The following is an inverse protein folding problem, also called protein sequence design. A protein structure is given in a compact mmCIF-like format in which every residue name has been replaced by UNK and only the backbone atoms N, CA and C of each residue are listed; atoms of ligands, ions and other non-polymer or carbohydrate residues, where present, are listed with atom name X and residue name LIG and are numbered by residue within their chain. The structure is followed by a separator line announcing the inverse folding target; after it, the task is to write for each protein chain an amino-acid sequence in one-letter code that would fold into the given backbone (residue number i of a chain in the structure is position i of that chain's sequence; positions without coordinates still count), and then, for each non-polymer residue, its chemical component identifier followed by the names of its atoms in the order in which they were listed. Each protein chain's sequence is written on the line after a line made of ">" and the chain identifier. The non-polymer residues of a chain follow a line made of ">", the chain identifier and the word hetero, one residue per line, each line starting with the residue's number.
data_IF_472146354427
#
_entry.id   IF_472146354427
#
_cell.length_a   1.000
_cell.length_b   1.000
_cell.length_c   1.000
_cell.angle_alpha   90.00
_cell.angle_beta   90.00
_cell.angle_gamma   90.00
#
_symmetry.space_group_name_H-M   'P 1'
#
loop_
_entity.id
_entity.type
_entity.pdbx_description
1 polymer ?
#
# COMPACT_ATOMS: atom_id res chain seq x y z
N UNK A 1 8.05 -13.09 -9.77
CA UNK A 1 8.01 -11.87 -8.53
C UNK A 1 9.41 -12.54 -7.48
N UNK A 2 9.94 -11.63 -6.62
CA UNK A 2 11.06 -11.87 -6.34
C UNK A 2 11.39 -10.77 -5.33
N UNK A 3 11.83 -11.50 -4.09
CA UNK A 3 12.08 -10.44 -2.93
C UNK A 3 13.02 -11.05 -2.53
N UNK A 4 13.64 -9.65 -2.21
CA UNK A 4 15.44 -9.52 -1.87
C UNK A 4 15.02 -8.76 -0.47
N UNK A 5 16.03 -9.48 0.88
CA UNK A 5 15.84 -8.57 1.92
C UNK A 5 17.20 -9.06 2.49
N UNK A 6 17.12 -7.46 3.51
CA UNK A 6 18.60 -6.87 3.41
C UNK A 6 19.20 -7.84 4.70
N UNK A 7 20.07 -8.31 4.71
CA UNK A 7 21.17 -9.58 5.39
C UNK A 7 21.27 -9.28 6.59
N UNK A 8 20.57 -7.56 7.14
CA UNK A 8 20.27 -7.43 8.72
C UNK A 8 19.01 -7.86 9.88
N UNK A 9 18.43 -8.32 9.15
CA UNK A 9 16.84 -8.43 8.84
C UNK A 9 16.73 -9.88 9.30
N UNK A 10 17.60 -10.24 10.58
CA UNK A 10 17.33 -11.87 10.34
C UNK A 10 16.45 -12.65 10.43
N UNK A 11 15.53 -12.46 11.97
CA UNK A 11 14.08 -12.57 12.15
C UNK A 11 13.34 -12.78 10.86
N UNK A 12 12.89 -11.00 10.59
CA UNK A 12 11.98 -11.14 9.36
C UNK A 12 12.13 -12.21 7.86
N UNK A 13 13.92 -12.87 7.59
CA UNK A 13 14.10 -13.76 6.49
C UNK A 13 13.65 -14.87 7.06
N UNK A 14 13.68 -15.60 8.22
CA UNK A 14 13.51 -16.70 8.73
C UNK A 14 12.08 -17.01 8.84
N UNK A 15 11.09 -15.74 8.67
CA UNK A 15 9.73 -15.95 8.84
C UNK A 15 9.65 -15.12 7.36
N UNK A 16 9.70 -15.14 6.65
CA UNK A 16 9.03 -15.40 5.40
C UNK A 16 9.49 -16.20 4.73
N UNK A 17 10.52 -17.27 4.64
CA UNK A 17 10.79 -18.05 4.29
C UNK A 17 10.01 -19.06 4.90
N UNK A 18 9.75 -19.52 6.39
CA UNK A 18 9.04 -20.51 6.90
C UNK A 18 7.47 -20.47 6.26
N UNK A 19 6.94 -18.91 6.14
CA UNK A 19 5.51 -18.93 5.87
C UNK A 19 5.06 -18.50 4.54
N UNK A 20 6.45 -18.44 3.62
CA UNK A 20 5.90 -18.83 2.01
C UNK A 20 6.21 -19.79 1.65
N UNK A 21 6.77 -21.00 2.50
CA UNK A 21 6.26 -22.44 2.44
C UNK A 21 4.94 -23.08 3.38
N UNK A 22 4.82 -22.48 4.23
CA UNK A 22 3.70 -22.63 4.75
C UNK A 22 2.43 -22.54 4.00
N UNK A 23 2.12 -21.17 3.33
CA UNK A 23 0.75 -20.39 2.61
C UNK A 23 1.19 -21.54 1.05
N UNK A 24 2.34 -22.32 0.54
CA UNK A 24 2.29 -22.62 -0.76
C UNK A 24 2.67 -21.66 -2.06
N UNK A 25 3.31 -21.04 -1.37
CA UNK A 25 3.67 -19.34 -2.26
C UNK A 25 5.07 -19.55 -3.31
N UNK A 26 4.72 -19.62 -4.39
CA UNK A 26 6.10 -19.81 -5.20
C UNK A 26 6.70 -18.55 -5.24
N UNK A 27 7.04 -17.92 -4.32
CA UNK A 27 7.68 -16.43 -4.07
C UNK A 27 9.37 -16.81 -4.19
N UNK A 28 10.05 -16.31 -5.05
CA UNK A 28 11.76 -16.56 -4.64
C UNK A 28 12.12 -15.42 -3.75
N UNK A 29 13.09 -15.91 -2.62
CA UNK A 29 13.34 -14.81 -1.75
C UNK A 29 15.14 -15.32 -1.57
N UNK A 30 15.22 -13.81 -2.31
CA UNK A 30 17.34 -13.85 -1.85
C UNK A 30 17.33 -13.09 -0.81
N UNK A 31 18.49 -13.22 -0.20
CA UNK A 31 18.84 -12.63 1.00
C UNK A 31 20.17 -11.51 0.67
N UNK A 32 20.31 -10.38 0.40
CA UNK A 32 21.29 -9.28 -0.21
C UNK A 32 22.02 -8.55 0.64
N UNK A 33 23.16 -7.17 0.92
CA UNK A 33 22.97 -6.03 0.98
C UNK A 33 22.62 -5.19 0.40
N UNK A 34 21.33 -4.73 0.91
CA UNK A 34 20.98 -3.18 0.25
C UNK A 34 21.65 -2.04 0.54
N UNK A 35 21.81 -0.78 -0.32
CA UNK A 35 21.84 0.18 0.02
C UNK A 35 20.89 0.87 0.41
N UNK A 36 19.78 0.70 0.34
CA UNK A 36 18.41 1.59 0.44
C UNK A 36 17.45 0.74 0.54
N UNK A 37 17.25 0.94 2.29
CA UNK A 37 15.29 0.03 2.33
C UNK A 37 15.85 -1.15 2.91
N UNK A 38 14.74 -2.17 3.45
CA UNK A 38 15.49 -3.24 3.74
C UNK A 38 14.88 -4.38 3.30
N UNK A 39 13.61 -4.42 2.08
CA UNK A 39 13.43 -5.10 1.78
C UNK A 39 12.87 -4.79 -0.19
N UNK A 40 13.06 -5.23 -1.09
CA UNK A 40 12.63 -4.70 -2.64
C UNK A 40 11.53 -6.04 -2.87
N UNK A 41 11.01 -5.46 -3.83
CA UNK A 41 9.90 -6.73 -4.37
C UNK A 41 10.26 -6.35 -6.19
N UNK A 42 10.88 -7.38 -6.67
CA UNK A 42 10.79 -7.79 -8.36
C UNK A 42 10.19 -8.08 -9.10
N UNK A 43 10.09 -8.21 -10.18
CA UNK A 43 9.39 -8.64 -11.29
C UNK A 43 9.83 -8.41 -12.72
N UNK A 44 11.04 -9.87 -13.02
CA UNK A 44 11.41 -9.44 -14.31
C UNK A 44 12.00 -8.69 -15.07
N UNK A 45 13.12 -8.50 -13.50
CA UNK A 45 14.40 -7.50 -13.41
C UNK A 45 13.98 -6.11 -13.37
N UNK A 46 12.88 -5.73 -13.05
CA UNK A 46 12.22 -4.34 -12.85
C UNK A 46 11.99 -4.57 -11.27
N UNK A 47 12.65 -3.62 -10.21
CA UNK A 47 12.29 -3.34 -8.18
C UNK A 47 10.38 -2.54 -8.83
N UNK A 48 9.34 -3.06 -8.33
CA UNK A 48 8.10 -2.73 -8.13
C UNK A 48 7.82 -1.71 -6.75
N UNK A 49 8.29 -2.35 -5.88
CA UNK A 49 8.30 -1.64 -4.41
C UNK A 49 9.68 -1.69 -3.80
N UNK A 50 9.79 -0.94 -2.80
CA UNK A 50 10.77 -0.80 -2.15
C UNK A 50 10.39 -0.69 -0.52
N UNK A 51 10.82 -1.29 0.44
CA UNK A 51 9.81 -1.42 1.48
C UNK A 51 10.96 -1.03 2.81
N UNK A 52 10.67 0.09 3.94
CA UNK A 52 11.96 0.74 4.66
C UNK A 52 10.77 -0.09 5.94
N UNK A 53 11.58 -0.75 6.96
CA UNK A 53 11.05 -1.43 7.97
C UNK A 53 10.94 -0.76 9.17
N UNK A 54 10.25 -0.45 10.12
CA UNK A 54 10.67 0.92 11.23
C UNK A 54 10.17 0.05 12.66
N UNK A 55 10.29 -0.16 13.69
CA UNK A 55 9.73 0.01 14.63
C UNK A 55 9.31 1.37 15.18
N UNK A 56 8.35 1.22 16.16
CA UNK A 56 8.32 2.37 16.83
C UNK A 56 9.57 2.87 17.76
N UNK A 57 9.96 2.32 18.13
CA UNK A 57 11.29 2.80 18.82
C UNK A 57 12.25 2.99 17.89
N UNK A 58 12.30 2.65 16.76
CA UNK A 58 13.25 3.60 15.62
C UNK A 58 12.79 4.48 14.97
N UNK A 59 11.52 4.35 14.82
CA UNK A 59 11.15 6.05 14.83
C UNK A 59 11.84 6.86 15.60
N UNK A 60 11.18 6.94 16.82
CA UNK A 60 11.27 7.35 17.65
C UNK A 60 12.42 8.19 17.82
N UNK A 61 13.65 6.95 18.09
CA UNK A 61 14.81 7.49 17.94
C UNK A 61 15.68 7.96 16.80
N UNK A 62 14.86 7.96 15.42
CA UNK A 62 15.31 8.01 14.49
C UNK A 62 14.58 10.19 13.98
N UNK A 63 14.05 10.05 14.79
CA UNK A 63 13.46 11.70 15.26
C UNK A 63 14.05 12.56 16.27
N UNK A 64 14.80 11.72 16.89
CA UNK A 64 15.78 12.31 18.11
C UNK A 64 16.86 13.01 17.53
N UNK A 65 17.43 11.78 16.75
CA UNK A 65 19.07 11.83 16.27
C UNK A 65 18.93 12.35 15.26
N UNK A 66 17.94 12.93 14.47
CA UNK A 66 17.83 13.82 13.23
C UNK A 66 18.43 12.37 12.07
N UNK A 67 18.33 11.20 11.81
CA UNK A 67 18.11 10.17 10.78
C UNK A 67 17.15 9.74 9.90
N UNK A 68 15.98 10.80 10.28
CA UNK A 68 14.94 11.13 9.72
C UNK A 68 14.73 11.81 8.72
N UNK A 69 15.59 12.66 8.68
CA UNK A 69 15.65 13.62 7.41
C UNK A 69 16.41 13.33 6.39
N UNK A 70 18.30 12.49 6.92
CA UNK A 70 18.90 11.85 6.26
C UNK A 70 18.40 10.64 5.17
N UNK A 71 17.48 9.94 5.96
CA UNK A 71 16.98 8.65 5.56
C UNK A 71 16.20 8.92 4.67
N UNK A 72 15.01 10.13 4.90
CA UNK A 72 13.78 10.04 4.21
C UNK A 72 14.61 11.24 2.45
N UNK A 73 15.45 11.75 2.26
CA UNK A 73 16.23 11.93 1.75
C UNK A 73 17.33 11.46 0.45
N UNK A 74 17.84 10.22 1.38
CA UNK A 74 18.41 9.65 0.30
C UNK A 74 16.88 8.49 -0.49
N UNK A 75 16.16 8.52 0.52
CA UNK A 75 15.43 7.42 -0.23
C UNK A 75 14.39 8.12 -1.35
N UNK A 76 14.05 9.43 -1.28
CA UNK A 76 13.55 10.61 -2.42
C UNK A 76 14.63 10.58 -3.24
N UNK A 77 15.82 10.09 -3.24
CA UNK A 77 16.74 10.26 -4.74
C UNK A 77 16.21 8.89 -5.38
N UNK A 78 15.66 7.58 -4.66
CA UNK A 78 15.46 6.61 -5.30
C UNK A 78 14.83 6.78 -6.94
N UNK A 79 15.22 5.63 -7.58
CA UNK A 79 14.53 5.50 -9.13
C UNK A 79 12.67 5.52 -9.00
N UNK A 80 12.40 4.57 -8.12
CA UNK A 80 10.60 4.49 -7.79
C UNK A 80 10.34 5.72 -7.09
N UNK A 81 9.09 6.17 -7.96
CA UNK A 81 8.34 6.84 -7.52
C UNK A 81 7.90 7.11 -6.11
N UNK A 82 8.19 8.06 -4.98
CA UNK A 82 8.03 7.97 -3.48
C UNK A 82 6.86 7.12 -2.95
N UNK A 83 5.87 7.43 -3.99
CA UNK A 83 4.81 6.39 -3.22
C UNK A 83 5.03 4.76 -3.33
N UNK A 84 5.37 4.36 -4.23
CA UNK A 84 6.25 2.99 -4.16
C UNK A 84 7.22 2.58 -2.95
N UNK A 85 7.18 3.59 -2.48
CA UNK A 85 8.57 3.49 -1.14
C UNK A 85 7.55 3.43 -0.01
N UNK A 86 7.60 2.37 0.68
CA UNK A 86 6.62 1.77 1.80
C UNK A 86 7.20 1.80 2.56
N UNK A 87 6.62 2.25 3.70
CA UNK A 87 7.69 2.62 5.10
C UNK A 87 6.52 1.60 6.00
N UNK A 88 6.87 0.60 6.19
CA UNK A 88 5.97 -0.96 7.40
C UNK A 88 6.55 -0.17 8.51
N UNK A 89 5.66 0.13 9.40
CA UNK A 89 5.72 0.34 11.00
C UNK A 89 5.32 -0.66 11.89
N UNK A 90 6.12 -1.42 12.15
CA UNK A 90 5.99 -2.08 13.27
C UNK A 90 5.71 -1.66 14.65
N UNK A 91 4.72 -2.32 15.19
CA UNK A 91 4.13 -2.41 16.92
C UNK A 91 3.28 -1.63 17.42
N UNK A 92 2.39 -1.92 18.47
CA UNK A 92 1.46 -0.93 18.99
C UNK A 92 1.50 0.49 19.47
N UNK A 93 0.83 1.28 19.19
CA UNK A 93 1.07 3.08 19.36
C UNK A 93 0.58 2.86 21.03
N UNK A 94 -0.23 2.06 21.20
CA UNK A 94 -1.51 2.28 22.49
C UNK A 94 -0.60 1.27 23.67
N UNK A 95 0.39 0.39 23.53
CA UNK A 95 1.25 0.31 24.32
C UNK A 95 3.04 0.88 24.59
N UNK A 96 3.01 1.69 23.32
CA UNK A 96 4.20 2.71 23.49
C UNK A 96 4.25 3.19 25.02
N UNK A 97 5.38 2.92 24.99
CA UNK A 97 6.33 3.89 26.12
C UNK A 97 7.21 4.67 25.68
N UNK A 98 6.98 5.52 26.31
CA UNK A 98 8.24 6.45 25.43
C UNK A 98 9.34 6.81 26.26
N UNK A 99 9.53 6.20 27.05
CA UNK A 99 10.50 5.81 28.60
C UNK A 99 11.85 5.80 27.91
N UNK A 100 12.41 5.82 26.81
CA UNK A 100 13.65 5.95 26.55
C UNK A 100 14.40 6.91 25.17
N UNK A 101 12.95 7.22 24.51
CA UNK A 101 13.28 8.24 23.65
C UNK A 101 13.03 9.47 24.25
N UNK A 102 11.88 9.51 25.37
CA UNK A 102 11.09 11.06 25.46
C UNK A 102 10.01 11.35 24.50
N UNK A 103 9.66 10.72 23.46
CA UNK A 103 8.61 10.98 22.47
C UNK A 103 7.65 10.20 22.76
N UNK A 104 6.54 11.48 23.05
CA UNK A 104 4.89 11.05 23.18
C UNK A 104 4.26 10.31 21.55
N UNK A 105 3.74 9.80 22.02
CA UNK A 105 2.42 8.54 21.41
C UNK A 105 2.27 9.51 19.86
N UNK A 106 1.72 10.67 20.52
CA UNK A 106 1.19 11.61 19.35
C UNK A 106 2.13 12.22 18.17
N UNK A 107 3.57 11.94 18.61
CA UNK A 107 4.54 12.28 17.51
C UNK A 107 4.69 11.51 16.86
N UNK A 108 4.75 10.24 16.96
CA UNK A 108 4.01 9.21 16.15
C UNK A 108 3.50 9.29 15.23
N UNK A 109 2.64 9.38 15.96
CA UNK A 109 0.84 9.87 14.65
C UNK A 109 1.59 11.16 13.62
N UNK A 110 2.05 12.15 13.85
CA UNK A 110 2.58 13.54 13.36
C UNK A 110 3.60 12.84 12.00
N UNK A 111 4.68 13.07 12.62
CA UNK A 111 6.13 11.38 11.76
C UNK A 111 5.62 11.38 10.91
N UNK A 112 4.39 9.84 11.41
CA UNK A 112 3.73 9.07 10.33
C UNK A 112 3.07 9.65 9.16
N UNK A 113 2.33 10.53 9.68
CA UNK A 113 1.92 11.74 8.63
C UNK A 113 2.53 12.62 7.47
N UNK A 114 3.51 12.73 8.17
CA UNK A 114 4.62 13.21 7.54
C UNK A 114 5.49 13.20 6.28
N UNK A 115 6.06 11.68 6.99
CA UNK A 115 6.51 10.68 5.98
C UNK A 115 5.40 10.23 4.74
N UNK A 116 3.79 10.37 5.03
CA UNK A 116 3.11 10.22 3.68
C UNK A 116 2.73 11.11 3.12
N UNK A 117 2.61 12.12 4.12
CA UNK A 117 1.69 13.56 3.09
C UNK A 117 3.12 14.32 2.66
N UNK A 118 4.03 14.90 3.34
CA UNK A 118 4.83 15.68 3.23
C UNK A 118 5.98 15.45 2.33
N UNK A 119 6.46 13.58 2.25
CA UNK A 119 7.46 12.98 1.84
C UNK A 119 6.73 12.58 0.30
N UNK A 120 5.74 12.23 0.42
CA UNK A 120 5.00 11.46 -0.64
C UNK A 120 5.04 10.01 -0.33
N UNK A 121 5.66 9.70 0.71
CA UNK A 121 6.09 8.04 0.68
C UNK A 121 4.53 7.19 1.16
N UNK A 122 4.41 5.68 0.65
CA UNK A 122 3.28 5.16 1.51
C UNK A 122 3.61 4.75 2.85
N UNK A 123 2.38 4.58 3.81
CA UNK A 123 2.87 4.25 5.43
C UNK A 123 1.97 3.51 5.49
N UNK A 124 2.37 2.26 6.37
CA UNK A 124 1.48 0.68 6.23
C UNK A 124 2.01 0.36 7.93
N UNK A 125 0.90 -0.24 8.69
CA UNK A 125 1.10 0.11 10.13
C UNK A 125 0.96 -1.91 10.21
N UNK A 126 1.93 -2.61 10.75
CA UNK A 126 1.62 -3.75 11.79
C UNK A 126 1.99 -3.67 12.61
N UNK A 127 1.52 -5.00 13.32
CA UNK A 127 1.65 -5.07 14.88
C UNK A 127 2.62 -6.26 15.52
N UNK A 128 2.90 -6.86 14.83
CA UNK A 128 4.62 -7.42 14.81
C UNK A 128 5.01 -7.63 13.73
N UNK A 129 6.55 -8.31 13.92
CA UNK A 129 6.96 -9.29 12.77
C UNK A 129 6.34 -10.05 12.10
N UNK A 130 5.89 -11.31 12.52
CA UNK A 130 4.85 -12.24 11.98
C UNK A 130 3.58 -11.29 11.02
N UNK A 131 3.15 -10.28 11.13
CA UNK A 131 1.83 -9.53 10.45
C UNK A 131 2.76 -8.85 9.59
N UNK A 132 3.95 -8.04 9.91
CA UNK A 132 5.39 -7.92 9.03
C UNK A 132 5.45 -9.04 7.75
N UNK A 133 5.64 -9.58 7.80
CA UNK A 133 6.22 -10.90 7.09
C UNK A 133 5.09 -11.41 6.24
N UNK A 134 3.95 -11.46 7.14
CA UNK A 134 2.73 -12.11 6.15
C UNK A 134 2.12 -11.17 5.17
N UNK A 135 2.07 -9.95 5.72
CA UNK A 135 1.67 -8.62 4.57
C UNK A 135 2.75 -8.59 3.53
N UNK A 136 3.83 -8.57 3.20
CA UNK A 136 4.83 -8.64 2.51
C UNK A 136 4.38 -9.85 1.23
N UNK A 137 4.51 -11.28 1.87
CA UNK A 137 4.27 -12.48 1.18
C UNK A 137 2.62 -11.97 0.27
N UNK A 138 1.62 -11.89 1.11
CA UNK A 138 0.65 -11.41 0.82
C UNK A 138 0.44 -10.28 -0.28
N UNK A 139 1.23 -9.23 -0.45
CA UNK A 139 1.46 -8.46 -1.07
C UNK A 139 1.93 -8.84 -2.76
N UNK A 140 3.31 -9.38 -2.16
CA UNK A 140 3.61 -10.25 -3.62
C UNK A 140 3.00 -11.13 -4.30
N UNK A 141 2.79 -11.56 -3.41
CA UNK A 141 1.37 -13.15 -3.99
C UNK A 141 0.45 -11.82 -4.92
N UNK A 142 0.20 -11.39 -4.35
CA UNK A 142 -1.15 -10.54 -5.20
C UNK A 142 -0.53 -9.37 -6.73
N UNK A 143 0.64 -9.24 -6.35
CA UNK A 143 1.38 -9.25 -7.22
C UNK A 143 1.28 -9.85 -8.85
N UNK A 144 2.14 -10.88 -8.19
CA UNK A 144 2.30 -12.42 -8.64
C UNK A 144 0.96 -12.71 -9.66
N UNK A 145 0.20 -12.25 -9.38
CA UNK A 145 -1.58 -12.92 -9.89
C UNK A 145 -2.14 -11.51 -10.68
N UNK A 146 -1.63 -10.24 -10.68
CA UNK A 146 -1.75 -9.40 -11.61
C UNK A 146 -0.72 -9.04 -12.02
N UNK A 147 0.03 -9.80 -13.13
CA UNK A 147 1.10 -9.19 -14.08
C UNK A 147 1.11 -8.32 -15.24
N UNK A 148 -0.14 -8.60 -15.32
CA UNK A 148 -1.32 -8.47 -16.52
C UNK A 148 -1.13 -6.44 -15.94
N UNK A 149 -1.23 -5.83 -14.90
CA UNK A 149 -0.99 -4.53 -14.57
C UNK A 149 -0.06 -4.39 -13.79
N UNK A 150 0.30 -2.89 -14.48
CA UNK A 150 0.89 -1.61 -13.90
C UNK A 150 0.92 -1.08 -12.43
N UNK A 151 1.49 -0.66 -11.70
CA UNK A 151 0.77 0.23 -10.41
C UNK A 151 0.71 1.80 -11.44
N UNK A 152 0.09 2.30 -10.42
CA UNK A 152 -0.78 3.93 -10.64
C UNK A 152 0.62 4.88 -11.43
N UNK A 153 1.62 4.80 -10.26
CA UNK A 153 2.40 5.81 -10.91
C UNK A 153 3.77 4.99 -12.49
N UNK A 154 3.43 3.64 -12.65
CA UNK A 154 4.23 3.34 -13.36
C UNK A 154 4.19 3.70 -14.72
N UNK A 155 5.52 4.05 -15.27
CA UNK A 155 4.94 4.69 -16.81
C UNK A 155 4.22 4.58 -17.82
N UNK A 156 3.99 2.48 -17.43
CA UNK A 156 3.19 2.17 -18.79
C UNK A 156 1.66 1.90 -18.31
N UNK A 157 0.91 2.59 -16.89
CA UNK A 157 0.32 2.56 -16.37
C UNK A 157 -0.76 3.05 -17.82
N UNK A 158 -1.44 2.70 -17.83
CA UNK A 158 -2.78 2.97 -18.72
C UNK A 158 -4.07 2.95 -17.64
N UNK A 159 -4.77 4.38 -17.49
CA UNK A 159 -5.75 4.19 -16.76
C UNK A 159 -7.13 3.34 -17.69
N UNK A 160 -8.11 2.38 -17.35
CA UNK A 160 -8.61 1.74 -17.85
C UNK A 160 -10.20 2.92 -18.20
N UNK A 161 -10.19 3.25 -19.26
CA UNK A 161 -11.31 4.42 -19.88
C UNK A 161 -12.79 2.98 -19.88
N UNK A 162 -13.02 2.86 -18.66
CA UNK A 162 -14.64 2.13 -18.60
C UNK A 162 -15.73 3.82 -18.95
N UNK A 163 -16.86 3.29 -19.37
CA UNK A 163 -17.76 4.19 -19.95
C UNK A 163 -18.96 3.54 -18.38
N UNK A 164 -19.10 4.28 -17.60
CA UNK A 164 -19.69 4.80 -16.46
C UNK A 164 -20.83 4.02 -16.69
N UNK A 165 -21.72 4.22 -17.86
CA UNK A 165 -22.88 2.89 -17.70
C UNK A 165 -22.84 1.67 -18.10
N UNK A 166 -21.13 1.26 -18.00
CA UNK A 166 -21.10 -0.27 -18.13
C UNK A 166 -20.86 -0.55 -16.19
N UNK A 167 -20.80 0.18 -15.38
CA UNK A 167 -20.33 -0.40 -13.74
C UNK A 167 -21.40 -0.24 -13.16
N UNK A 168 -21.92 0.34 -13.39
CA UNK A 168 -23.64 0.18 -13.08
C UNK A 168 -24.37 -0.88 -12.92
N UNK A 169 -24.78 -1.11 -11.70
CA UNK A 169 -24.73 -2.63 -11.27
C UNK A 169 -25.90 -2.53 -11.91
N UNK A 170 -26.28 -3.45 -12.57
CA UNK A 170 -27.54 -4.03 -14.10
C UNK A 170 -28.53 -4.75 -12.89
N UNK A 171 -28.69 -4.84 -11.74
CA UNK A 171 -29.47 -5.90 -10.78
C UNK A 171 -31.34 -5.12 -11.02
N UNK A 172 -31.25 -4.25 -11.41
CA UNK A 172 -32.65 -3.21 -11.21
C UNK A 172 -33.58 -3.79 -12.53
N UNK A 173 -32.86 -4.36 -13.29
CA UNK A 173 -33.64 -5.15 -15.12
C UNK A 173 -34.15 -5.79 -14.35
N UNK A 174 -34.61 -6.43 -13.35
CA UNK A 174 -36.43 -7.32 -12.98
C UNK A 174 -37.04 -6.46 -12.83
N UNK A 175 -37.30 -5.24 -12.25
CA UNK A 175 -38.38 -4.35 -11.94
C UNK A 175 -38.57 -3.23 -12.73
N UNK A 176 -37.71 -3.21 -13.64
CA UNK A 176 -37.94 -2.45 -15.02
C UNK A 176 -38.80 -2.98 -16.26
N UNK A 177 -39.75 -1.95 -16.66
CA UNK A 177 -41.41 -2.15 -17.00
C UNK A 177 -41.19 -1.28 -18.70
N UNK A 178 -41.58 -1.28 -19.40
CA UNK A 178 -42.38 -0.71 -20.75
C UNK A 178 -42.80 1.32 -19.99
N UNK A 179 -43.90 0.43 -18.86
CA UNK A 179 -44.19 1.59 -17.71
C UNK A 179 -43.65 3.04 -17.55
N UNK A 180 -42.32 1.80 -16.65
CA UNK A 180 -41.89 2.92 -15.95
C UNK A 180 -40.17 3.31 -16.25
N UNK A 181 -39.83 2.38 -17.43
CA UNK A 181 -38.68 2.81 -17.67
C UNK A 181 -38.30 4.21 -18.28
N UNK A 182 -39.22 4.83 -18.99
CA UNK A 182 -39.46 6.28 -20.00
C UNK A 182 -38.68 7.44 -18.42
N UNK A 183 -39.74 6.99 -17.25
CA UNK A 183 -39.50 7.74 -15.91
C UNK A 183 -38.31 7.57 -14.96
N UNK A 184 -37.71 6.48 -15.28
CA UNK A 184 -36.18 6.11 -15.04
C UNK A 184 -34.81 6.67 -15.97
N UNK A 185 -35.45 6.79 -17.00
CA UNK A 185 -34.13 7.70 -17.80
C UNK A 185 -34.25 8.64 -17.99
N UNK A 186 -35.35 9.53 -17.39
CA UNK A 186 -35.63 10.90 -17.85
C UNK A 186 -35.20 11.26 -16.39
N UNK A 187 -35.29 10.62 -14.91
CA UNK A 187 -34.64 10.54 -13.41
C UNK A 187 -33.28 10.70 -13.72
N UNK A 188 -32.17 9.97 -14.40
CA UNK A 188 -30.71 10.07 -14.68
C UNK A 188 -30.24 11.33 -15.28
N UNK A 189 -31.00 12.51 -15.57
CA UNK A 189 -30.77 13.78 -16.01
C UNK A 189 -31.13 14.85 -14.82
N UNK A 190 -29.65 15.26 -14.72
CA UNK A 190 -29.07 16.19 -13.68
C UNK A 190 -30.87 17.41 -13.51
N UNK A 191 -31.08 17.36 -12.29
CA UNK A 191 -32.22 18.22 -12.14
C UNK A 191 -33.89 17.28 -12.48
N UNK A 192 -33.60 16.47 -12.64
CA UNK A 192 -34.78 15.59 -13.39
C UNK A 192 -35.39 14.91 -12.23
N UNK A 193 -36.41 14.99 -11.09
CA UNK A 193 -37.08 14.39 -9.76
C UNK A 193 -38.08 13.35 -10.69
N UNK A 194 -37.89 12.22 -9.89
CA UNK A 194 -39.41 11.33 -10.49
C UNK A 194 -40.69 12.02 -10.14
N UNK A 195 -40.93 12.86 -9.96
CA UNK A 195 -42.27 13.49 -10.01
C UNK A 195 -42.41 14.25 -11.21
N UNK A 196 -41.01 15.18 -11.70
CA UNK A 196 -41.03 15.63 -12.63
C UNK A 196 -41.39 14.41 -14.30
N UNK A 197 -40.44 13.43 -13.79
CA UNK A 197 -39.95 13.10 -15.02
C UNK A 197 -41.48 12.17 -14.87
N UNK A 198 -42.55 11.67 -14.17
CA UNK A 198 -43.68 11.07 -14.27
C UNK A 198 -45.01 12.26 -14.91
N UNK A 199 -44.62 13.54 -14.90
CA UNK A 199 -45.72 14.56 -15.81
C UNK A 199 -45.72 14.78 -17.21
N UNK A 200 -44.33 14.37 -17.93
CA UNK A 200 -43.48 14.27 -19.36
C UNK A 200 -44.00 12.45 -19.81
#
# INVERSE_FOLDING_TARGET
>A
MHIKVDIREHTLIKLLKALNNDYGFNIDISVERLDLGDISIWNDGEELLLLERKSLNDIASSITDGRYAEQSYRLNGHSLHNYNIVYLIEGNISNYTGKWSRIKPGTLYTTMFSIQYFKGFSTIRTFDITETAEYILRLTDKLSRSADKFGFYHESFQPIKKNYAQVVHKEKKKNITPENIGGIILSQIPGISSKTSSAV
#
